data_IF_428430862345
#
_entry.id   IF_428430862345
#
_cell.length_a   1.000
_cell.length_b   1.000
_cell.length_c   1.000
_cell.angle_alpha   90.00
_cell.angle_beta   90.00
_cell.angle_gamma   90.00
#
_symmetry.space_group_name_H-M   'P 1'
#
loop_
_entity.id
_entity.type
_entity.pdbx_description
1 polymer ?
#
# COMPACT_ATOMS: atom_id res chain seq x y z
N UNK A 1 -56.78 -19.20 -36.97
CA UNK A 1 -55.45 -18.81 -35.99
C UNK A 1 -54.81 -17.41 -35.98
N UNK A 2 -53.91 -16.10 -34.61
CA UNK A 2 -54.38 -15.15 -34.57
C UNK A 2 -54.96 -14.62 -33.54
N UNK A 3 -54.87 -14.95 -32.75
CA UNK A 3 -55.59 -14.16 -31.05
C UNK A 3 -54.49 -14.42 -29.98
N UNK A 4 -53.52 -15.29 -30.41
CA UNK A 4 -52.16 -15.35 -29.39
C UNK A 4 -51.62 -13.71 -29.64
N UNK A 5 -50.96 -13.23 -30.62
CA UNK A 5 -50.14 -12.27 -30.38
C UNK A 5 -50.91 -10.85 -29.91
N UNK A 6 -51.69 -10.21 -29.03
CA UNK A 6 -52.05 -9.59 -28.64
C UNK A 6 -51.67 -9.21 -27.20
N UNK A 7 -51.40 -10.67 -26.45
CA UNK A 7 -51.01 -10.87 -24.83
C UNK A 7 -49.54 -10.61 -24.88
N UNK A 8 -48.94 -11.05 -25.75
CA UNK A 8 -47.10 -10.68 -25.43
C UNK A 8 -46.74 -9.40 -25.22
N UNK A 9 -47.72 -8.28 -26.18
CA UNK A 9 -47.42 -6.77 -26.57
C UNK A 9 -46.92 -6.06 -25.42
N UNK A 10 -48.27 -5.91 -24.76
CA UNK A 10 -48.49 -5.19 -23.61
C UNK A 10 -47.40 -5.63 -22.34
N UNK A 11 -47.14 -6.69 -22.33
CA UNK A 11 -46.05 -7.10 -21.05
C UNK A 11 -44.52 -6.61 -21.08
N UNK A 12 -43.76 -6.48 -22.50
CA UNK A 12 -42.57 -5.93 -22.11
C UNK A 12 -42.55 -4.43 -22.25
N UNK A 13 -43.20 -3.10 -22.33
CA UNK A 13 -43.18 -1.97 -22.20
C UNK A 13 -43.15 -1.42 -20.83
N UNK A 14 -44.27 -2.61 -20.01
CA UNK A 14 -44.69 -2.34 -18.62
C UNK A 14 -43.27 -2.83 -17.72
N UNK A 15 -42.18 -3.90 -18.21
CA UNK A 15 -40.94 -4.85 -17.66
C UNK A 15 -40.10 -3.27 -17.31
N UNK A 16 -39.78 -2.55 -18.79
CA UNK A 16 -38.89 -1.26 -18.96
C UNK A 16 -39.36 -0.40 -18.08
N UNK A 17 -40.70 0.08 -17.87
CA UNK A 17 -41.09 1.08 -17.01
C UNK A 17 -40.91 0.97 -15.50
N UNK A 18 -40.76 -0.09 -15.12
CA UNK A 18 -40.81 -0.72 -13.68
C UNK A 18 -38.83 -1.11 -13.14
N UNK A 19 -38.10 -1.09 -14.74
CA UNK A 19 -36.84 -0.69 -14.08
C UNK A 19 -35.86 0.57 -14.36
N UNK A 20 -36.88 1.39 -14.36
CA UNK A 20 -36.64 2.91 -14.23
C UNK A 20 -37.21 3.66 -12.96
N UNK A 21 -37.59 2.84 -12.48
CA UNK A 21 -38.20 2.95 -11.36
C UNK A 21 -37.50 2.36 -9.80
N UNK A 22 -36.51 1.81 -9.94
CA UNK A 22 -35.87 1.08 -9.26
C UNK A 22 -34.75 2.53 -8.70
N UNK A 23 -34.72 3.52 -7.70
CA UNK A 23 -33.44 3.82 -7.09
C UNK A 23 -32.09 2.93 -7.17
N UNK A 24 -31.10 3.35 -8.11
CA UNK A 24 -29.99 2.26 -8.19
C UNK A 24 -29.99 3.05 -6.76
N UNK A 25 -29.67 2.24 -5.87
CA UNK A 25 -28.73 2.06 -4.79
C UNK A 25 -27.61 1.93 -5.00
N UNK A 26 -26.89 3.27 -5.68
CA UNK A 26 -25.33 3.66 -5.67
C UNK A 26 -25.35 3.65 -4.20
N UNK A 27 -24.63 2.65 -3.31
CA UNK A 27 -23.86 3.41 -2.57
C UNK A 27 -23.00 4.54 -2.79
N UNK A 28 -22.74 5.28 -1.87
CA UNK A 28 -22.21 6.41 -2.00
C UNK A 28 -21.01 5.99 -1.79
N UNK A 29 -19.93 6.72 -2.36
CA UNK A 29 -18.93 6.81 -2.13
C UNK A 29 -18.41 7.10 -0.72
N UNK A 30 -17.77 6.39 0.12
CA UNK A 30 -17.27 7.51 2.02
C UNK A 30 -15.90 7.97 1.00
N UNK A 31 -15.37 8.86 1.76
CA UNK A 31 -14.38 9.51 2.28
C UNK A 31 -13.21 8.42 2.65
N UNK A 32 -12.25 8.15 2.84
CA UNK A 32 -10.93 7.44 3.25
C UNK A 32 -10.97 8.63 4.81
N UNK A 33 -10.39 8.19 6.16
CA UNK A 33 -10.80 8.27 7.08
C UNK A 33 -9.03 8.28 7.71
N UNK A 34 -9.10 8.69 9.11
CA UNK A 34 -7.66 8.28 9.53
C UNK A 34 -7.86 6.75 10.34
N UNK A 35 -8.75 6.10 10.36
CA UNK A 35 -9.02 4.85 10.75
C UNK A 35 -8.18 4.19 9.45
N UNK A 36 -8.87 4.43 8.62
CA UNK A 36 -7.96 3.55 7.25
C UNK A 36 -6.66 4.01 6.68
N UNK A 37 -6.17 5.28 7.65
CA UNK A 37 -4.34 4.76 7.36
C UNK A 37 -3.82 3.97 8.53
N UNK A 38 -4.65 3.71 9.50
CA UNK A 38 -4.11 3.00 10.94
C UNK A 38 -4.51 1.63 10.34
N UNK A 39 -5.21 1.06 9.50
CA UNK A 39 -5.01 -0.58 8.92
C UNK A 39 -4.50 -0.66 8.34
N UNK A 40 -4.33 0.39 7.41
CA UNK A 40 -3.25 0.19 6.31
C UNK A 40 -1.70 -0.40 7.21
N UNK A 41 -1.32 0.98 7.46
CA UNK A 41 -0.16 0.87 8.15
C UNK A 41 -0.12 -0.06 9.15
N UNK A 42 -1.06 -0.71 9.84
CA UNK A 42 -0.93 -2.02 10.75
C UNK A 42 -1.32 -3.09 9.54
N UNK A 43 -1.20 -3.30 8.91
CA UNK A 43 -1.18 -4.22 7.96
C UNK A 43 -0.20 -4.68 6.62
N UNK A 44 0.46 -2.72 6.32
CA UNK A 44 1.96 -3.24 6.02
C UNK A 44 3.10 -3.72 6.65
N UNK A 45 2.85 -3.18 8.49
CA UNK A 45 3.93 -3.73 9.33
C UNK A 45 4.05 -5.52 9.82
N UNK A 46 2.56 -6.03 9.91
CA UNK A 46 2.32 -6.94 10.18
C UNK A 46 2.87 -7.82 8.91
N UNK A 47 2.98 -7.28 7.57
CA UNK A 47 3.37 -8.46 5.94
C UNK A 47 4.69 -8.53 5.85
N UNK A 48 5.18 -7.14 5.57
CA UNK A 48 6.36 -6.77 5.59
C UNK A 48 7.31 -6.33 6.05
N UNK A 49 7.16 -5.87 7.63
CA UNK A 49 8.32 -5.27 8.40
C UNK A 49 9.24 -6.50 9.53
N UNK A 50 10.64 -7.04 8.60
CA UNK A 50 11.26 -7.78 9.86
C UNK A 50 12.10 -7.08 11.16
N UNK A 51 11.16 -7.54 12.15
CA UNK A 51 11.81 -6.64 13.29
C UNK A 51 13.53 -7.39 13.76
N UNK A 52 13.63 -8.77 13.42
CA UNK A 52 15.04 -8.83 13.36
C UNK A 52 15.81 -8.19 12.30
N UNK A 53 15.75 -8.29 11.18
CA UNK A 53 16.41 -7.67 10.56
C UNK A 53 16.43 -5.97 10.44
N UNK A 54 15.34 -5.42 11.38
CA UNK A 54 15.27 -4.13 11.26
C UNK A 54 14.97 -3.37 9.75
N UNK A 55 13.79 -4.33 9.14
CA UNK A 55 14.18 -3.66 7.42
C UNK A 55 12.44 -3.87 7.06
N UNK A 56 12.18 -3.77 5.83
CA UNK A 56 11.48 -4.25 5.12
C UNK A 56 11.68 -5.19 4.10
N UNK A 57 10.77 -6.75 3.98
CA UNK A 57 10.92 -7.52 2.94
C UNK A 57 10.30 -6.66 1.24
N UNK A 58 10.75 -7.32 0.25
CA UNK A 58 10.47 -6.69 -1.06
C UNK A 58 9.19 -7.17 -1.41
N UNK A 59 8.64 -8.77 -1.06
CA UNK A 59 7.24 -9.27 -1.38
C UNK A 59 7.04 -10.05 0.13
N UNK A 60 5.87 -10.45 -0.30
CA UNK A 60 5.01 -10.52 1.16
C UNK A 60 5.10 -12.73 0.99
N UNK A 61 5.76 -13.20 0.34
CA UNK A 61 5.82 -14.34 -0.15
C UNK A 61 7.43 -14.97 0.25
N UNK A 62 7.99 -14.94 -1.12
CA UNK A 62 9.46 -15.41 -1.80
C UNK A 62 10.14 -14.55 -2.66
N UNK A 63 11.45 -14.58 -2.48
CA UNK A 63 12.49 -13.75 -3.68
C UNK A 63 11.85 -13.33 -5.01
N UNK A 64 11.36 -12.92 -5.62
CA UNK A 64 11.34 -12.86 -7.05
C UNK A 64 12.88 -12.41 -8.08
N UNK A 65 13.10 -13.58 -9.22
CA UNK A 65 14.36 -13.39 -9.57
C UNK A 65 14.20 -12.36 -10.36
N UNK A 66 13.26 -11.40 -10.92
CA UNK A 66 13.15 -10.60 -11.57
C UNK A 66 13.60 -8.85 -10.58
N UNK A 67 13.14 -9.29 -9.15
CA UNK A 67 12.93 -7.77 -8.25
C UNK A 67 14.48 -8.09 -7.58
N UNK A 68 15.32 -9.12 -7.54
CA UNK A 68 16.38 -9.52 -6.91
C UNK A 68 17.75 -8.21 -6.60
N UNK A 69 17.26 -6.91 -6.51
CA UNK A 69 18.42 -5.60 -6.34
C UNK A 69 18.68 -5.59 -4.84
N UNK A 70 17.88 -5.65 -3.67
CA UNK A 70 17.88 -5.31 -2.43
C UNK A 70 18.59 -6.04 -1.94
N UNK A 71 19.15 -5.94 -0.48
CA UNK A 71 19.94 -6.68 0.40
C UNK A 71 19.88 -7.96 0.57
N UNK A 72 20.54 -8.94 0.95
CA UNK A 72 20.35 -10.40 1.38
C UNK A 72 19.81 -11.21 -0.55
N UNK A 73 20.54 -10.41 -1.37
CA UNK A 73 19.77 -11.19 -2.90
C UNK A 73 18.00 -11.24 -3.24
N UNK A 74 17.67 -9.51 -2.44
CA UNK A 74 16.38 -9.00 -2.84
C UNK A 74 15.58 -9.36 -2.22
N UNK A 75 15.95 -10.36 -0.66
CA UNK A 75 14.87 -10.40 0.21
C UNK A 75 14.54 -9.52 0.52
N UNK A 76 15.00 -8.49 0.53
CA UNK A 76 14.67 -6.67 1.42
C UNK A 76 14.69 -6.26 0.43
N UNK A 77 13.37 -4.74 0.48
CA UNK A 77 13.48 -3.50 -0.23
C UNK A 77 15.02 -3.09 -0.40
N UNK A 78 15.05 -2.54 -1.61
CA UNK A 78 15.76 -1.99 -2.48
C UNK A 78 16.09 -0.58 -2.09
N UNK A 79 17.48 0.02 -2.14
CA UNK A 79 17.98 0.87 -1.56
C UNK A 79 16.79 2.49 -1.66
N UNK A 80 16.47 2.81 -2.23
CA UNK A 80 15.75 3.96 -2.86
C UNK A 80 14.43 3.68 -1.57
N UNK A 81 13.55 2.53 -2.45
CA UNK A 81 12.21 1.69 -1.83
C UNK A 81 12.19 2.08 -0.11
N UNK A 82 13.35 1.67 0.56
CA UNK A 82 13.34 1.49 1.95
C UNK A 82 13.36 2.57 2.47
N UNK A 83 14.16 3.97 1.69
CA UNK A 83 14.35 4.97 2.57
C UNK A 83 12.32 5.73 2.61
N UNK A 84 11.50 5.39 1.61
CA UNK A 84 10.06 5.68 0.91
C UNK A 84 9.31 5.27 2.51
N UNK A 85 9.57 3.89 2.56
CA UNK A 85 8.86 2.98 3.25
C UNK A 85 9.17 3.51 4.80
N UNK A 86 11.03 4.29 5.24
CA UNK A 86 11.02 5.30 6.44
C UNK A 86 9.88 5.97 6.54
N UNK A 87 9.90 7.02 5.43
CA UNK A 87 9.10 7.91 5.45
C UNK A 87 7.88 7.85 5.77
N UNK A 88 7.37 6.87 5.60
CA UNK A 88 6.06 6.12 5.81
C UNK A 88 5.92 6.20 6.95
N UNK A 89 6.74 5.42 7.74
CA UNK A 89 6.61 5.09 9.04
C UNK A 89 6.79 6.49 9.91
N UNK A 90 7.10 7.65 9.40
CA UNK A 90 7.38 9.04 10.28
C UNK A 90 5.98 9.14 9.87
N UNK A 91 5.63 9.44 9.06
CA UNK A 91 3.94 10.19 8.42
C UNK A 91 3.24 9.40 9.98
N UNK A 92 2.94 7.98 9.83
CA UNK A 92 2.63 6.96 11.10
C UNK A 92 2.90 7.85 12.20
N UNK A 93 3.91 8.33 12.52
CA UNK A 93 4.10 8.72 13.57
C UNK A 93 3.83 10.18 14.04
N UNK A 94 3.67 11.17 13.19
CA UNK A 94 3.79 12.53 13.30
C UNK A 94 2.03 12.64 13.52
N UNK A 95 1.23 11.51 13.05
CA UNK A 95 -0.11 11.73 12.74
C UNK A 95 -0.98 11.09 13.95
N UNK A 96 -0.17 9.88 14.74
CA UNK A 96 -0.45 9.80 15.86
C UNK A 96 0.30 9.56 17.42
N UNK A 97 1.81 10.00 17.22
CA UNK A 97 2.37 10.32 18.40
C UNK A 97 2.74 8.64 18.55
N UNK A 98 2.65 7.36 17.72
CA UNK A 98 3.00 6.01 18.43
C UNK A 98 4.14 5.96 19.22
N UNK A 99 4.48 5.60 19.76
CA UNK A 99 5.99 4.71 20.40
C UNK A 99 6.45 3.75 19.71
N UNK A 100 5.76 2.71 19.20
CA UNK A 100 5.80 1.89 18.41
C UNK A 100 6.50 2.64 17.15
N UNK A 101 6.29 3.66 16.45
CA UNK A 101 6.39 4.00 15.13
C UNK A 101 8.05 4.40 15.76
N UNK A 102 8.09 5.67 16.28
CA UNK A 102 8.77 6.21 17.37
C UNK A 102 10.40 5.59 17.10
N UNK A 103 10.01 4.23 17.97
CA UNK A 103 11.41 3.11 17.67
C UNK A 103 11.45 2.58 15.95
N UNK A 104 10.65 2.52 15.44
CA UNK A 104 10.64 1.63 14.12
C UNK A 104 11.63 2.80 13.26
N UNK A 105 11.06 4.20 13.91
CA UNK A 105 12.20 5.03 12.86
C UNK A 105 13.12 4.73 13.03
N UNK A 106 14.44 4.43 14.09
CA UNK A 106 15.44 4.35 14.53
C UNK A 106 16.04 3.35 14.42
N UNK A 107 15.26 2.01 14.12
CA UNK A 107 15.39 0.47 13.81
C UNK A 107 15.44 0.62 12.81
N UNK A 108 14.67 1.33 11.67
CA UNK A 108 15.22 0.95 9.99
C UNK A 108 16.26 1.93 9.53
N UNK A 109 16.46 2.69 10.39
CA UNK A 109 17.55 3.84 10.10
C UNK A 109 19.19 3.11 10.26
N UNK A 110 19.00 1.87 11.32
CA UNK A 110 19.94 1.17 12.29
C UNK A 110 20.12 -0.20 11.42
N UNK A 111 19.17 -0.57 10.82
CA UNK A 111 18.81 -2.20 9.84
C UNK A 111 19.55 -1.20 8.76
N UNK A 112 19.28 -0.55 7.96
CA UNK A 112 19.71 0.39 6.74
C UNK A 112 21.52 0.52 6.78
N UNK A 113 21.81 1.08 7.54
CA UNK A 113 23.16 0.92 7.84
C UNK A 113 23.66 0.27 8.09
N UNK A 114 23.57 -1.11 8.75
CA UNK A 114 23.41 -2.51 8.33
C UNK A 114 24.20 -2.94 7.61
N UNK A 115 22.92 -3.09 6.37
CA UNK A 115 23.10 -3.27 4.89
C UNK A 115 24.19 -2.39 4.25
N UNK A 116 24.09 -1.50 3.98
CA UNK A 116 24.75 -0.29 3.68
C UNK A 116 26.09 0.60 4.60
N UNK A 117 26.82 0.36 4.63
CA UNK A 117 27.95 1.07 6.07
C UNK A 117 28.36 1.96 5.66
N UNK A 118 28.43 1.83 4.03
CA UNK A 118 29.35 3.19 2.87
C UNK A 118 27.95 3.62 1.99
N UNK A 119 27.17 4.70 2.62
CA UNK A 119 25.91 5.04 1.95
C UNK A 119 26.53 5.63 0.07
N UNK A 120 27.81 6.09 0.60
CA UNK A 120 28.12 7.24 -0.48
C UNK A 120 28.77 6.38 -1.46
N UNK A 121 28.81 4.74 -1.32
CA UNK A 121 29.16 3.79 -2.30
C UNK A 121 28.23 3.80 -3.64
N UNK A 122 26.99 4.49 -3.01
CA UNK A 122 26.02 4.46 -3.89
C UNK A 122 26.22 5.29 -5.09
N UNK A 123 26.38 5.27 -6.61
CA UNK A 123 25.99 5.78 -7.52
C UNK A 123 24.89 5.95 -8.15
N UNK A 124 23.87 5.82 -7.59
CA UNK A 124 22.19 6.64 -7.65
C UNK A 124 22.59 7.82 -6.59
N UNK A 125 22.04 9.01 -7.33
CA UNK A 125 22.36 10.58 -6.58
C UNK A 125 20.84 10.61 -5.90
N UNK A 126 19.77 9.91 -6.94
CA UNK A 126 18.45 9.65 -6.06
C UNK A 126 18.08 9.26 -4.84
N UNK A 127 18.92 7.54 -5.01
CA UNK A 127 18.85 7.35 -4.02
C UNK A 127 19.44 7.85 -2.89
N UNK A 128 20.80 8.42 -2.95
CA UNK A 128 21.44 9.60 -2.00
C UNK A 128 20.33 10.49 -0.97
N UNK A 129 19.25 10.80 -2.34
CA UNK A 129 18.56 12.22 -1.79
C UNK A 129 17.39 11.96 -1.29
N UNK A 130 16.61 10.27 -1.49
CA UNK A 130 15.49 9.80 -0.88
C UNK A 130 16.46 10.12 0.71
N UNK A 131 17.04 9.52 0.91
CA UNK A 131 17.72 9.14 2.87
C UNK A 131 18.63 10.31 3.24
N UNK A 132 18.84 11.81 2.42
CA UNK A 132 18.62 12.65 2.66
C UNK A 132 17.43 13.86 3.01
N UNK A 133 16.56 13.26 2.53
CA UNK A 133 15.00 14.29 2.25
C UNK A 133 14.35 13.43 3.85
N UNK A 134 13.89 12.02 3.86
CA UNK A 134 13.41 11.24 5.03
C UNK A 134 13.87 12.08 6.69
N UNK A 135 14.97 12.26 7.04
CA UNK A 135 14.96 12.97 8.13
C UNK A 135 14.67 14.25 8.55
N UNK A 136 14.64 14.89 7.42
CA UNK A 136 14.19 16.68 7.43
C UNK A 136 12.96 16.89 7.99
#
# INVERSE_FOLDING_TARGET
MIHWKKLCSAALPAVLVLSLLTPGAGSKAEAFTASNADDAMTALVNVFYDSSAKYFFVNSDQIHPEHAYGPDSGLYTDFWWEAQLWETVMDAYERTNSPVYRTMIDDIYTGFNTKYPDMMANAFNDDLGWWALAPA
#
